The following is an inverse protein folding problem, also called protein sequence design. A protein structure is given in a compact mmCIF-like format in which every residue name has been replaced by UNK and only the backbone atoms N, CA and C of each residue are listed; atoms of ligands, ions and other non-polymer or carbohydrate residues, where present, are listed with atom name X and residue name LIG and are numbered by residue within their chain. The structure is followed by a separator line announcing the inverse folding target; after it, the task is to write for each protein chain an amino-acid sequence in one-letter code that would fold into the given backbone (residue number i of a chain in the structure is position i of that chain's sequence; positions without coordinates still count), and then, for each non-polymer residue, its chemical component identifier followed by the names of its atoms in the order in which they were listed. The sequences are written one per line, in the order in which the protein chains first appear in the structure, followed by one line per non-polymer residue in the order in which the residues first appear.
data_IF_135390551412
#
_entry.id   IF_135390551412
#
_cell.length_a   1.000
_cell.length_b   1.000
_cell.length_c   1.000
_cell.angle_alpha   90.00
_cell.angle_beta   90.00
_cell.angle_gamma   90.00
#
_symmetry.space_group_name_H-M   'P 1'
#
loop_
_entity.id
_entity.type
_entity.pdbx_description
1 polymer ?
#
# COMPACT_ATOMS: atom_id res chain seq x y z
N UNK A 1 28.53 3.73 -12.36
CA UNK A 1 26.87 3.82 -12.28
C UNK A 1 26.72 5.10 -10.93
N UNK A 2 25.92 6.14 -11.61
CA UNK A 2 26.22 7.44 -10.96
C UNK A 2 25.13 7.82 -9.59
N UNK A 3 25.42 8.52 -8.99
CA UNK A 3 24.80 8.87 -7.97
C UNK A 3 23.20 8.96 -8.25
N UNK A 4 22.81 9.78 -9.27
CA UNK A 4 21.72 9.72 -9.56
C UNK A 4 20.78 8.56 -9.50
N UNK A 5 21.61 7.31 -10.55
CA UNK A 5 21.23 6.09 -10.18
C UNK A 5 20.43 5.26 -9.40
N UNK A 6 21.74 5.41 -8.55
CA UNK A 6 21.80 4.32 -7.04
C UNK A 6 20.73 5.37 -6.46
N UNK A 7 20.61 6.90 -5.98
CA UNK A 7 19.38 7.08 -5.71
C UNK A 7 17.68 7.03 -5.63
N UNK A 8 17.50 6.65 -7.48
CA UNK A 8 16.24 6.07 -7.90
C UNK A 8 16.51 4.73 -7.72
N UNK A 9 17.13 3.76 -8.07
CA UNK A 9 17.01 2.53 -7.58
C UNK A 9 16.09 2.30 -5.86
N UNK A 10 17.37 2.89 -4.87
CA UNK A 10 16.89 2.95 -3.59
C UNK A 10 15.32 3.43 -3.47
N UNK A 11 15.01 4.83 -4.17
CA UNK A 11 13.91 5.20 -3.88
C UNK A 11 12.63 4.02 -4.06
N UNK A 12 12.71 3.36 -5.96
CA UNK A 12 11.82 2.43 -6.20
C UNK A 12 11.72 1.57 -5.50
N UNK A 13 12.94 1.00 -5.29
CA UNK A 13 13.16 -0.61 -4.09
C UNK A 13 12.55 -0.07 -2.50
N UNK A 14 12.70 1.51 -1.92
CA UNK A 14 11.99 1.51 -0.93
C UNK A 14 10.01 1.68 -1.00
N UNK A 15 10.17 2.48 -2.08
CA UNK A 15 8.44 2.48 -2.37
C UNK A 15 7.96 0.94 -2.73
N UNK A 16 8.50 0.10 -3.66
CA UNK A 16 7.96 -1.69 -3.49
C UNK A 16 8.52 -1.75 -2.22
N UNK A 17 8.92 -1.81 -1.57
CA UNK A 17 9.14 -2.75 0.27
C UNK A 17 7.73 -1.78 0.42
N UNK A 18 7.56 -0.62 0.94
CA UNK A 18 6.22 -0.46 1.61
C UNK A 18 5.07 -0.54 1.00
N UNK A 19 5.24 -0.45 -0.22
CA UNK A 19 3.69 -1.22 -0.93
C UNK A 19 3.30 -2.68 -0.33
N UNK A 20 4.02 -3.61 -0.74
CA UNK A 20 4.45 -5.01 -0.03
C UNK A 20 3.89 -4.97 1.32
N UNK A 21 4.19 -4.56 2.10
CA UNK A 21 3.76 -4.22 3.58
C UNK A 21 2.79 -3.49 4.02
N UNK A 22 2.10 -2.87 3.56
CA UNK A 22 1.30 -1.26 3.65
C UNK A 22 -0.43 -1.74 3.72
N UNK A 23 -0.47 -3.85 3.02
CA UNK A 23 -2.08 -3.36 3.52
C UNK A 23 -2.57 -2.95 2.11
N UNK A 24 -4.09 -3.00 2.86
CA UNK A 24 -5.51 -2.22 2.12
C UNK A 24 -5.11 -0.79 2.02
N UNK A 25 -4.33 0.02 2.78
CA UNK A 25 -4.31 1.60 3.01
C UNK A 25 -3.85 2.43 1.65
N UNK A 26 -3.72 1.01 0.57
CA UNK A 26 -3.64 2.10 -0.83
C UNK A 26 -4.73 2.13 -1.36
N UNK A 27 -6.03 0.87 -1.21
CA UNK A 27 -7.14 0.93 -1.75
C UNK A 27 -7.65 2.55 -1.03
N UNK A 28 -8.11 2.15 0.27
CA UNK A 28 -8.31 3.25 0.88
C UNK A 28 -8.21 4.78 0.80
N UNK A 29 -6.79 5.02 0.48
CA UNK A 29 -6.17 6.18 -0.04
C UNK A 29 -6.94 6.29 -1.14
N UNK A 30 -7.08 5.97 -2.21
CA UNK A 30 -7.90 5.83 -3.44
C UNK A 30 -9.28 5.98 -3.64
N UNK A 31 -10.14 5.24 -2.30
CA UNK A 31 -11.94 5.67 -2.24
C UNK A 31 -11.64 6.80 -1.37
N UNK A 32 -10.46 7.21 -0.95
CA UNK A 32 -10.47 8.68 -0.04
C UNK A 32 -10.15 9.80 -1.15
N UNK A 33 -10.00 9.68 -2.35
CA UNK A 33 -9.21 10.51 -3.32
C UNK A 33 -10.48 11.22 -3.54
N UNK A 34 -10.74 12.86 -4.29
CA UNK A 34 -11.70 13.30 -5.18
C UNK A 34 -11.58 12.76 -6.39
N UNK A 35 -13.44 12.38 -6.52
CA UNK A 35 -13.67 11.97 -8.07
C UNK A 35 -12.90 12.38 -9.31
N UNK A 36 -12.31 11.81 -10.24
CA UNK A 36 -11.34 12.52 -10.83
C UNK A 36 -12.08 12.24 -12.48
N UNK A 37 -13.16 10.78 -12.14
CA UNK A 37 -14.19 10.90 -13.47
C UNK A 37 -13.67 9.81 -13.84
N UNK A 38 -13.17 9.09 -15.66
CA UNK A 38 -12.90 7.85 -16.22
C UNK A 38 -11.44 7.67 -15.59
N UNK A 39 -10.50 8.25 -15.61
CA UNK A 39 -9.38 7.95 -14.83
C UNK A 39 -9.05 7.31 -13.47
N UNK A 40 -10.07 7.70 -13.14
CA UNK A 40 -10.11 6.88 -11.28
C UNK A 40 -10.58 5.38 -11.81
N UNK A 41 -11.08 5.02 -12.85
CA UNK A 41 -11.24 3.64 -12.95
C UNK A 41 -10.43 2.84 -13.30
N UNK A 42 -9.75 3.52 -14.07
CA UNK A 42 -8.31 2.81 -15.34
C UNK A 42 -7.14 3.20 -13.86
N UNK A 43 -7.00 3.73 -12.54
CA UNK A 43 -5.77 3.65 -12.06
C UNK A 43 -6.80 3.13 -10.29
N UNK A 44 -8.09 2.54 -10.33
CA UNK A 44 -8.80 1.92 -9.23
C UNK A 44 -8.19 0.37 -9.75
N UNK A 45 -8.65 -0.18 -11.25
CA UNK A 45 -8.10 -1.49 -11.63
C UNK A 45 -7.06 -1.88 -11.90
N UNK A 46 -6.14 -0.90 -12.19
CA UNK A 46 -4.80 -0.83 -11.59
C UNK A 46 -4.61 -1.41 -10.38
N UNK A 47 -4.59 -0.45 -9.09
CA UNK A 47 -4.13 -0.42 -7.81
C UNK A 47 -5.04 -2.00 -7.46
N UNK A 48 -6.20 -2.01 -7.37
CA UNK A 48 -6.92 -3.26 -7.11
C UNK A 48 -6.06 -4.59 -7.58
N UNK A 49 -5.71 -4.72 -8.99
CA UNK A 49 -5.17 -5.49 -9.66
C UNK A 49 -3.56 -6.40 -8.87
N UNK A 50 -2.80 -4.89 -8.88
CA UNK A 50 -1.77 -4.98 -8.10
C UNK A 50 -2.13 -5.55 -6.57
N UNK A 51 -2.75 -5.18 -5.43
CA UNK A 51 -3.22 -5.62 -4.22
C UNK A 51 -4.15 -7.06 -4.64
N UNK A 52 -4.77 -7.58 -5.06
CA UNK A 52 -4.89 -8.80 -5.46
C UNK A 52 -3.57 -9.58 -6.03
N UNK A 53 -2.67 -9.22 -6.17
CA UNK A 53 -1.29 -9.95 -7.16
C UNK A 53 -0.92 -10.03 -5.93
N UNK A 54 -0.12 -8.87 -4.80
CA UNK A 54 0.08 -9.26 -3.39
C UNK A 54 -0.15 -9.89 -2.87
N UNK A 55 -1.80 -9.85 -2.74
CA UNK A 55 -2.53 -10.37 -1.62
C UNK A 55 -2.68 -12.02 -2.23
N UNK A 56 -2.08 -12.26 -3.07
CA UNK A 56 -1.71 -13.68 -4.25
C UNK A 56 -0.04 -14.07 -3.38
N UNK A 57 0.40 -13.28 -3.08
CA UNK A 57 2.18 -13.91 -2.47
C UNK A 57 2.01 -14.32 -1.02
N UNK A 58 0.80 -13.78 -0.29
CA UNK A 58 0.33 -14.20 1.15
C UNK A 58 1.77 -12.60 1.74
N UNK A 59 1.97 -11.89 1.52
CA UNK A 59 2.55 -10.75 2.25
C UNK A 59 2.17 -10.46 3.29
N UNK A 60 2.75 -10.23 4.53
CA UNK A 60 1.75 -10.08 5.67
C UNK A 60 1.62 -8.21 5.84
N UNK A 61 0.16 -7.83 6.13
CA UNK A 61 0.01 -6.48 6.34
C UNK A 61 0.39 -5.90 7.52
N UNK A 62 1.53 -5.51 7.48
CA UNK A 62 2.12 -4.76 8.78
C UNK A 62 1.52 -3.58 9.73
N UNK A 63 0.77 -2.90 8.32
CA UNK A 63 0.15 -1.81 9.02
C UNK A 63 -1.07 -2.02 9.90
N UNK A 64 -1.75 -3.39 9.76
CA UNK A 64 -3.05 -4.14 10.29
C UNK A 64 -2.65 -4.69 11.47
N UNK A 65 -1.63 -5.75 11.18
CA UNK A 65 -0.99 -6.34 12.55
C UNK A 65 -0.50 -4.88 13.48
N UNK A 66 0.15 -3.71 13.48
CA UNK A 66 0.60 -2.64 14.09
C UNK A 66 -0.71 -2.20 14.86
N UNK A 67 -1.54 -1.90 13.74
CA UNK A 67 -2.92 -1.42 14.22
C UNK A 67 -3.54 -1.85 15.68
N UNK A 68 -3.84 -3.33 15.34
CA UNK A 68 -4.41 -4.39 15.68
C UNK A 68 -3.62 -4.32 16.84
N UNK A 69 -2.43 -4.61 17.26
CA UNK A 69 -1.83 -4.57 18.43
C UNK A 69 -2.04 -3.34 18.99
N UNK A 70 -1.60 -2.01 18.41
CA UNK A 70 -2.70 -0.89 19.18
C UNK A 70 -3.78 -0.56 20.13
N UNK A 71 -5.08 -1.39 19.41
CA UNK A 71 -6.35 -1.54 19.73
C UNK A 71 -6.11 -2.59 21.17
N UNK A 72 -5.47 -3.69 20.50
CA UNK A 72 -5.17 -4.76 21.70
C UNK A 72 -5.00 -4.14 23.34
N UNK A 73 -4.02 -3.00 22.96
CA UNK A 73 -3.26 -2.46 23.98
C UNK A 73 -3.97 -1.33 24.71
N UNK A 74 -4.52 -0.45 23.95
CA UNK A 74 -5.28 0.70 24.22
C UNK A 74 -6.57 0.10 24.74
N UNK A 75 -7.03 -1.19 24.81
CA UNK A 75 -8.69 -1.53 25.30
C UNK A 75 -9.53 -0.91 24.22
N UNK A 76 -8.98 -0.37 22.51
CA UNK A 76 -10.09 0.42 21.89
C UNK A 76 -10.55 -1.10 20.91
N UNK A 77 -10.93 -2.10 21.74
CA UNK A 77 -10.66 -3.61 20.68
C UNK A 77 -11.80 -3.57 19.92
N UNK A 78 -12.37 -4.00 18.48
CA UNK A 78 -13.05 -4.23 17.84
C UNK A 78 -12.88 -6.06 18.19
#
# INVERSE_FOLDING_TARGET
MSAYTVFLMTLWLSLFVIWIFSGEQFLDLMFAMPNAGPIDDVVLTGVVGLEEARASWGAPDLFRMLRDALHGLTGLGG
#
